data_IF_527551205162
#
_entry.id   IF_527551205162
#
_cell.length_a   1.000
_cell.length_b   1.000
_cell.length_c   1.000
_cell.angle_alpha   90.00
_cell.angle_beta   90.00
_cell.angle_gamma   90.00
#
_symmetry.space_group_name_H-M   'P 1'
#
loop_
_entity.id
_entity.type
_entity.pdbx_description
1 polymer ?
#
# COMPACT_ATOMS: atom_id res chain seq x y z
N UNK A 1 -1.80 7.26 -10.95
CA UNK A 1 -2.11 6.78 -10.00
C UNK A 1 -3.13 6.59 -8.88
N UNK A 2 -3.28 8.14 -8.61
CA UNK A 2 -4.33 8.03 -7.31
C UNK A 2 -5.43 7.35 -7.65
N UNK A 3 -6.47 7.57 -8.87
CA UNK A 3 -7.42 6.47 -9.52
C UNK A 3 -7.82 5.64 -8.77
N UNK A 4 -6.49 4.98 -9.25
CA UNK A 4 -6.31 3.54 -9.11
C UNK A 4 -6.43 2.83 -7.98
N UNK A 5 -5.58 3.65 -6.71
CA UNK A 5 -5.73 3.70 -5.61
C UNK A 5 -7.15 3.94 -5.04
N UNK A 6 -7.60 4.71 -5.51
CA UNK A 6 -9.34 5.24 -4.51
C UNK A 6 -9.65 3.66 -4.89
N UNK A 7 -9.73 3.46 -6.09
CA UNK A 7 -10.52 2.46 -6.80
C UNK A 7 -10.53 1.08 -5.75
N UNK A 8 -9.07 0.95 -5.20
CA UNK A 8 -8.66 -0.51 -4.45
C UNK A 8 -8.87 0.13 -3.02
N UNK A 9 -10.17 0.86 -2.70
CA UNK A 9 -10.36 1.57 -1.00
C UNK A 9 -9.11 2.20 -0.69
N UNK A 10 -7.75 2.49 -1.40
CA UNK A 10 -6.69 2.84 -0.53
C UNK A 10 -6.74 4.48 -0.74
N UNK A 11 -7.60 5.07 0.34
CA UNK A 11 -7.46 6.74 0.48
C UNK A 11 -6.90 7.00 1.95
N UNK A 12 -6.94 8.17 1.57
CA UNK A 12 -6.31 9.20 3.04
C UNK A 12 -7.07 9.01 4.27
N UNK A 13 -6.23 8.41 5.05
CA UNK A 13 -6.78 7.86 6.19
C UNK A 13 -7.35 6.75 6.39
N UNK A 14 -6.65 5.66 5.51
CA UNK A 14 -7.02 4.24 5.41
C UNK A 14 -5.72 3.34 6.25
N UNK A 15 -6.22 2.83 7.43
CA UNK A 15 -5.29 1.80 7.56
C UNK A 15 -4.74 0.74 6.80
N UNK A 16 -3.54 0.31 6.65
CA UNK A 16 -3.45 -0.72 5.76
C UNK A 16 -1.56 -1.12 6.93
N UNK A 17 -1.69 -2.61 5.82
CA UNK A 17 -0.16 -2.96 6.56
C UNK A 17 0.20 -3.92 5.56
N UNK A 18 1.50 -3.76 6.01
CA UNK A 18 2.79 -4.32 4.84
C UNK A 18 2.55 -5.75 5.39
N UNK A 19 2.34 -6.89 4.33
CA UNK A 19 2.32 -8.15 4.25
C UNK A 19 3.93 -8.77 4.15
N UNK A 20 4.17 -8.04 2.83
CA UNK A 20 5.48 -8.29 2.07
C UNK A 20 6.04 -7.62 1.65
N UNK A 21 7.67 -6.96 1.74
CA UNK A 21 8.27 -6.23 0.61
C UNK A 21 9.55 -7.50 0.28
N UNK A 22 8.95 -7.38 -1.60
CA UNK A 22 10.22 -8.12 -2.07
C UNK A 22 11.30 -7.47 -1.75
N UNK A 23 12.42 -7.73 -2.04
CA UNK A 23 13.76 -7.76 -2.52
C UNK A 23 14.11 -7.42 -3.80
N UNK A 24 15.04 -6.37 -4.14
CA UNK A 24 15.05 -5.88 -5.20
C UNK A 24 14.62 -4.61 -6.05
N UNK A 25 13.96 -4.00 -5.21
CA UNK A 25 12.50 -2.82 -6.05
C UNK A 25 11.55 -4.10 -6.68
N UNK A 26 11.56 -5.17 -5.95
CA UNK A 26 9.94 -5.54 -6.43
C UNK A 26 8.78 -5.18 -6.36
N UNK A 27 7.62 -5.67 -6.18
CA UNK A 27 6.60 -5.64 -5.53
C UNK A 27 6.00 -6.02 -4.16
N UNK A 28 5.76 -4.72 -3.64
CA UNK A 28 5.01 -5.06 -2.21
C UNK A 28 3.86 -5.33 -2.51
N UNK A 29 3.53 -6.26 -1.58
CA UNK A 29 2.01 -6.63 -0.84
C UNK A 29 1.73 -5.95 0.14
N UNK A 30 0.55 -5.12 0.01
CA UNK A 30 -0.66 -4.67 1.05
C UNK A 30 -1.49 -4.77 1.28
N UNK A 31 -1.99 -5.16 2.81
CA UNK A 31 -3.37 -5.52 3.11
C UNK A 31 -4.02 -4.31 3.36
N UNK A 32 -5.01 -3.93 2.87
CA UNK A 32 -6.42 -3.30 3.23
C UNK A 32 -7.26 -3.65 2.97
N UNK A 33 -7.92 -3.21 4.38
CA UNK A 33 -9.76 -3.95 4.58
C UNK A 33 -10.11 -4.94 4.67
N UNK A 34 -8.95 -6.13 4.56
CA UNK A 34 -8.60 -7.56 4.30
C UNK A 34 -8.19 -7.95 3.15
N UNK A 35 -8.20 -7.14 2.39
CA UNK A 35 -7.73 -7.75 1.22
C UNK A 35 -6.43 -7.31 0.95
N UNK A 36 -5.96 -8.30 -0.06
CA UNK A 36 -3.86 -8.35 -0.34
C UNK A 36 -4.28 -7.55 -1.75
N UNK A 37 -3.29 -6.07 -1.44
CA UNK A 37 -3.08 -5.62 -3.00
C UNK A 37 -1.46 -5.85 -3.27
N UNK A 38 -0.95 -5.74 -4.38
CA UNK A 38 0.32 -6.11 -4.80
C UNK A 38 0.80 -4.45 -5.52
N UNK A 39 1.29 -3.87 -4.81
CA UNK A 39 1.58 -2.53 -5.87
C UNK A 39 3.28 -2.59 -5.89
N UNK A 40 3.46 -2.16 -7.13
CA UNK A 40 4.84 -1.81 -7.61
C UNK A 40 5.73 -1.05 -6.72
N UNK A 41 7.05 -1.79 -6.54
CA UNK A 41 7.68 -0.70 -6.12
C UNK A 41 8.18 0.89 -6.06
N UNK A 42 8.26 1.56 -7.60
CA UNK A 42 7.59 2.22 -8.07
C UNK A 42 6.69 3.33 -7.75
N UNK A 43 5.79 2.45 -7.58
CA UNK A 43 3.88 3.20 -7.11
C UNK A 43 4.19 3.41 -5.64
N UNK A 44 4.76 2.62 -5.05
CA UNK A 44 4.74 2.27 -3.27
C UNK A 44 5.39 3.68 -2.74
N UNK A 45 6.73 4.13 -3.65
CA UNK A 45 7.39 5.41 -3.07
C UNK A 45 6.80 6.63 -3.34
N UNK A 46 5.28 6.40 -3.67
CA UNK A 46 4.82 7.76 -3.89
C UNK A 46 3.37 7.40 -3.08
N UNK A 47 3.67 6.67 -2.08
CA UNK A 47 2.41 6.30 -0.28
C UNK A 47 3.27 6.81 0.05
N UNK A 48 2.62 8.22 0.76
CA UNK A 48 3.19 8.25 2.42
C UNK A 48 2.27 7.86 3.60
N UNK A 49 2.76 7.19 4.66
CA UNK A 49 2.01 6.39 5.56
C UNK A 49 2.98 7.09 6.59
N UNK A 50 1.90 7.13 7.61
CA UNK A 50 2.25 7.71 9.30
C UNK A 50 2.16 6.19 9.92
N UNK A 51 3.06 6.66 10.97
CA UNK A 51 2.94 5.11 11.76
C UNK A 51 1.76 5.50 12.39
N UNK A 52 0.76 4.36 12.54
CA UNK A 52 -0.23 3.90 13.78
C UNK A 52 0.48 3.52 15.25
N UNK A 53 0.79 4.65 16.02
CA UNK A 53 0.67 3.43 17.54
C UNK A 53 -0.64 3.93 18.01
N UNK A 54 -0.64 2.20 17.78
CA UNK A 54 -1.76 2.05 19.42
C UNK A 54 -1.04 1.64 20.65
#
# INVERSE_FOLDING_TARGET
MRHRLNALGLVNGTKLKIKQKCLFKGPCILEVNGQCLSIRGCDACQIELEEAND
#
